data_IF_903533772895
#
_entry.id   IF_903533772895
#
_cell.length_a   1.000
_cell.length_b   1.000
_cell.length_c   1.000
_cell.angle_alpha   90.00
_cell.angle_beta   90.00
_cell.angle_gamma   90.00
#
_symmetry.space_group_name_H-M   'P 1'
#
loop_
_entity.id
_entity.type
_entity.pdbx_description
1 polymer ?
#
# COMPACT_ATOMS: atom_id res chain seq x y z
N UNK A 1 -16.49 14.11 16.58
CA UNK A 1 -15.70 13.50 15.54
C UNK A 1 -16.72 13.06 14.35
N UNK A 2 -16.71 13.57 12.72
CA UNK A 2 -17.46 13.13 11.72
C UNK A 2 -16.79 12.38 10.77
N UNK A 3 -16.65 11.36 10.59
CA UNK A 3 -16.02 10.68 8.99
C UNK A 3 -17.16 10.73 7.82
N UNK A 4 -16.83 12.18 7.24
CA UNK A 4 -17.32 11.86 5.97
C UNK A 4 -16.98 11.18 5.28
N UNK A 5 -18.02 10.37 4.12
CA UNK A 5 -17.68 9.32 3.27
C UNK A 5 -17.17 10.04 1.92
N UNK A 6 -16.28 9.76 1.46
CA UNK A 6 -15.39 10.19 0.07
C UNK A 6 -14.58 8.91 -0.49
N UNK A 7 -16.09 8.87 -1.84
CA UNK A 7 -15.71 7.22 -2.42
C UNK A 7 -14.20 7.79 -3.77
N UNK A 8 -13.57 8.87 -3.56
CA UNK A 8 -12.12 8.96 -4.31
C UNK A 8 -11.56 9.51 -3.37
N UNK A 9 -10.30 9.42 -3.30
CA UNK A 9 -9.34 10.03 -2.32
C UNK A 9 -9.11 11.51 -2.54
N UNK A 10 -8.89 11.78 -4.10
CA UNK A 10 -8.52 12.72 -4.73
C UNK A 10 -9.76 14.36 -3.97
N UNK A 11 -11.15 13.61 -3.52
CA UNK A 11 -11.94 14.43 -3.06
C UNK A 11 -11.68 14.90 -2.01
N UNK A 12 -11.82 13.74 -0.69
CA UNK A 12 -10.98 13.65 0.10
C UNK A 12 -10.08 14.77 0.64
N UNK A 13 -9.01 14.62 -0.28
CA UNK A 13 -8.02 15.11 -0.57
C UNK A 13 -8.64 17.23 -0.53
N UNK A 14 -9.19 17.27 -1.47
CA UNK A 14 -9.23 18.64 -2.00
C UNK A 14 -10.17 19.15 -0.91
N UNK A 15 -11.07 18.32 0.03
CA UNK A 15 -11.66 18.79 1.15
C UNK A 15 -11.03 19.17 2.42
N UNK A 16 -9.42 18.54 2.45
CA UNK A 16 -8.51 18.71 3.14
C UNK A 16 -8.39 20.03 3.14
N UNK A 17 -7.71 19.94 1.95
CA UNK A 17 -7.12 21.60 1.36
C UNK A 17 -8.04 22.69 1.37
N UNK A 18 -9.25 22.57 1.04
CA UNK A 18 -10.52 23.52 1.63
C UNK A 18 -10.66 23.78 2.86
N UNK A 19 -10.36 23.05 3.99
CA UNK A 19 -10.64 23.08 5.34
C UNK A 19 -11.50 21.89 5.96
N UNK A 20 -12.51 21.88 5.16
CA UNK A 20 -13.83 21.21 5.43
C UNK A 20 -13.23 19.88 5.89
N UNK A 21 -12.19 19.15 6.05
CA UNK A 21 -12.07 18.30 6.55
C UNK A 21 -10.46 18.36 7.85
N UNK A 22 -10.29 17.67 8.67
CA UNK A 22 -9.19 18.19 9.83
C UNK A 22 -7.90 16.69 9.23
N UNK A 23 -8.23 15.87 9.10
CA UNK A 23 -7.25 15.00 8.38
C UNK A 23 -7.47 13.85 6.87
N UNK A 24 -6.51 13.24 6.16
CA UNK A 24 -7.04 12.85 4.79
C UNK A 24 -5.51 12.13 4.45
N UNK A 25 -6.04 10.81 3.95
CA UNK A 25 -4.69 10.65 3.52
C UNK A 25 -3.91 11.43 1.99
N UNK A 26 -2.95 11.15 1.81
CA UNK A 26 -2.17 12.06 0.73
C UNK A 26 -2.29 11.12 -0.66
N UNK A 27 -2.84 11.79 -1.60
CA UNK A 27 -2.50 10.99 -2.96
C UNK A 27 -1.04 10.96 -3.41
N UNK A 28 -1.15 9.66 -4.19
CA UNK A 28 0.39 9.05 -4.04
C UNK A 28 1.21 9.86 -5.44
N UNK A 29 0.19 10.67 -6.13
CA UNK A 29 0.73 11.11 -7.23
C UNK A 29 0.94 12.40 -6.73
N UNK A 30 0.71 13.27 -5.31
CA UNK A 30 1.30 14.63 -4.75
C UNK A 30 1.73 14.32 -3.96
N UNK A 31 2.05 12.86 -3.29
CA UNK A 31 2.70 12.51 -2.42
C UNK A 31 4.39 13.36 -2.35
N UNK A 32 5.03 13.65 -3.44
CA UNK A 32 6.50 13.94 -3.78
C UNK A 32 6.51 15.41 -3.31
N UNK A 33 5.54 16.30 -3.39
CA UNK A 33 5.38 17.69 -2.87
C UNK A 33 4.65 17.61 -1.31
N UNK A 34 3.64 16.85 -1.39
CA UNK A 34 3.13 16.85 0.11
C UNK A 34 3.75 16.68 1.32
N UNK A 35 4.48 15.50 1.01
CA UNK A 35 5.83 15.10 2.34
C UNK A 35 6.64 16.34 3.04
N UNK A 36 6.42 17.45 2.16
CA UNK A 36 7.36 18.60 2.51
C UNK A 36 6.56 19.75 3.29
N UNK A 37 5.14 19.54 3.52
CA UNK A 37 3.86 19.65 4.27
C UNK A 37 4.66 19.75 5.79
N UNK A 38 4.66 20.96 6.73
CA UNK A 38 4.33 21.36 7.81
C UNK A 38 3.51 19.43 8.77
N UNK A 39 2.41 19.91 8.03
CA UNK A 39 1.44 18.97 9.00
C UNK A 39 1.70 17.56 8.22
N UNK A 40 2.31 17.22 7.40
CA UNK A 40 2.56 16.02 6.47
C UNK A 40 3.42 14.39 7.77
N UNK A 41 2.40 13.53 8.19
CA UNK A 41 2.72 12.65 8.99
C UNK A 41 3.05 11.71 8.08
N UNK A 42 4.47 10.70 7.70
CA UNK A 42 4.38 9.30 7.56
C UNK A 42 4.90 8.60 8.79
N UNK A 43 4.16 7.48 8.94
CA UNK A 43 4.41 6.88 9.90
C UNK A 43 3.66 4.85 8.64
N UNK A 44 4.65 4.03 9.75
CA UNK A 44 4.43 2.26 9.15
C UNK A 44 3.16 2.20 9.58
N UNK A 45 2.24 1.72 8.29
CA UNK A 45 1.06 0.91 9.45
C UNK A 45 1.45 -0.58 9.68
N UNK A 46 0.59 -1.43 9.97
CA UNK A 46 0.98 -2.99 10.61
C UNK A 46 0.13 -3.76 9.80
N UNK A 47 -0.34 -3.17 8.75
CA UNK A 47 -0.69 -4.18 7.42
C UNK A 47 -0.19 -4.81 6.22
N UNK A 48 -0.74 -5.20 5.57
CA UNK A 48 -0.24 -6.18 4.37
C UNK A 48 -1.07 -6.32 3.35
N UNK A 49 -0.30 -5.53 1.81
CA UNK A 49 -1.02 -5.77 0.81
C UNK A 49 -0.92 -6.62 -0.14
N UNK A 50 -1.49 -7.79 -0.23
CA UNK A 50 -1.34 -8.91 -1.64
C UNK A 50 -2.11 -9.75 -2.09
N UNK A 51 -1.39 -9.92 -3.05
CA UNK A 51 -2.21 -10.82 -4.82
C UNK A 51 -2.02 -12.08 -4.29
N UNK A 52 -3.50 -12.95 -4.63
CA UNK A 52 -3.68 -14.08 -4.37
C UNK A 52 -4.06 -14.50 -5.25
N UNK A 53 -3.88 -16.03 -5.77
CA UNK A 53 -4.12 -16.36 -7.23
C UNK A 53 -5.18 -17.90 -6.52
N UNK A 54 -6.10 -18.13 -7.71
CA UNK A 54 -7.23 -18.99 -7.28
C UNK A 54 -6.64 -20.48 -7.68
N UNK A 55 -6.44 -20.94 -6.46
CA UNK A 55 -5.36 -21.95 -6.46
C UNK A 55 -6.62 -23.64 -7.14
N UNK A 56 -7.75 -22.94 -6.90
CA UNK A 56 -8.63 -24.06 -7.46
C UNK A 56 -9.05 -24.01 -9.34
N UNK A 57 -8.13 -23.09 -10.13
CA UNK A 57 -8.24 -22.68 -11.09
C UNK A 57 -6.93 -22.82 -12.09
N UNK A 58 -6.86 -23.80 -13.19
CA UNK A 58 -6.02 -23.21 -14.22
C UNK A 58 -5.41 -22.62 -14.71
N UNK A 59 -4.23 -22.31 -14.55
CA UNK A 59 -2.83 -22.80 -14.13
C UNK A 59 -2.35 -22.65 -12.46
N UNK A 60 -3.01 -22.23 -11.97
CA UNK A 60 -2.60 -21.44 -10.59
C UNK A 60 -2.98 -23.22 -9.57
N UNK A 61 -3.58 -24.23 -9.74
CA UNK A 61 -3.59 -25.23 -9.02
C UNK A 61 -1.86 -26.04 -9.30
N UNK A 62 -1.60 -25.37 -9.99
CA UNK A 62 0.26 -26.41 -9.67
C UNK A 62 1.26 -25.30 -9.24
N UNK A 63 1.93 -25.50 -7.92
CA UNK A 63 2.64 -25.33 -7.36
C UNK A 63 3.85 -24.55 -7.80
N UNK A 64 4.78 -24.55 -8.93
CA UNK A 64 5.48 -24.55 -9.47
C UNK A 64 5.06 -23.36 -10.35
N UNK A 65 4.40 -22.74 -10.74
CA UNK A 65 3.38 -22.35 -11.62
C UNK A 65 3.10 -20.86 -10.84
N UNK A 66 2.70 -21.15 -9.58
CA UNK A 66 2.67 -20.23 -8.67
C UNK A 66 3.52 -19.84 -8.15
N UNK A 67 4.80 -20.55 -7.79
CA UNK A 67 6.06 -19.91 -7.37
C UNK A 67 6.62 -19.19 -8.89
N UNK A 68 6.78 -19.43 -9.85
CA UNK A 68 6.97 -19.10 -10.69
C UNK A 68 6.85 -17.39 -11.20
N UNK A 69 5.12 -17.37 -11.19
CA UNK A 69 5.09 -16.24 -10.62
C UNK A 69 5.38 -15.41 -9.80
N UNK A 70 5.65 -15.85 -8.38
CA UNK A 70 5.85 -15.33 -7.94
C UNK A 70 7.11 -14.81 -7.81
N UNK A 71 8.27 -15.32 -8.35
CA UNK A 71 9.05 -15.17 -8.58
C UNK A 71 9.90 -14.08 -9.61
N UNK A 72 9.13 -13.90 -10.86
CA UNK A 72 8.50 -12.85 -11.75
C UNK A 72 8.20 -11.49 -11.49
N UNK A 73 8.06 -11.59 -10.17
CA UNK A 73 7.63 -10.07 -9.62
C UNK A 73 8.69 -9.62 -9.41
N UNK A 74 9.24 -7.94 -9.82
CA UNK A 74 9.98 -7.44 -9.44
C UNK A 74 9.26 -5.93 -8.09
N UNK A 75 9.08 -6.34 -6.92
CA UNK A 75 8.39 -6.01 -5.39
C UNK A 75 8.70 -4.61 -5.40
N UNK A 76 10.16 -3.91 -5.65
CA UNK A 76 10.85 -3.22 -5.43
C UNK A 76 10.61 -2.08 -6.53
N UNK A 77 10.67 -2.58 -7.70
CA UNK A 77 10.34 -1.63 -8.94
C UNK A 77 8.65 -1.44 -8.90
N UNK A 78 8.23 -2.41 -8.45
CA UNK A 78 6.09 -1.97 -8.60
C UNK A 78 6.11 -1.10 -6.94
N UNK A 79 7.07 -0.95 -6.01
CA UNK A 79 7.04 -0.15 -4.52
C UNK A 79 7.58 1.41 -5.26
N UNK A 80 8.50 1.72 -5.93
CA UNK A 80 9.09 2.56 -6.54
C UNK A 80 8.43 3.31 -7.81
N UNK A 81 7.79 2.79 -8.75
CA UNK A 81 6.72 3.17 -9.57
C UNK A 81 5.90 3.79 -9.48
N UNK A 82 4.86 2.50 -8.79
CA UNK A 82 3.49 2.38 -8.91
C UNK A 82 3.08 3.52 -7.13
N UNK A 83 4.34 3.15 -6.36
CA UNK A 83 3.80 3.52 -4.89
C UNK A 83 4.60 5.01 -4.67
N UNK A 84 5.75 5.06 -5.86
CA UNK A 84 6.61 6.41 -5.26
C UNK A 84 7.11 6.48 -4.01
N UNK A 85 7.44 4.92 -3.32
CA UNK A 85 8.20 4.26 -2.44
C UNK A 85 7.84 4.29 -1.29
N UNK A 86 6.74 4.74 -1.46
CA UNK A 86 5.33 4.79 0.25
C UNK A 86 5.09 3.68 0.84
N UNK A 87 5.44 2.38 0.10
CA UNK A 87 5.06 1.07 0.52
C UNK A 87 6.78 -0.01 0.65
N UNK A 88 6.43 -0.39 1.35
CA UNK A 88 7.81 -1.64 1.85
C UNK A 88 7.55 -2.36 0.90
N UNK A 89 8.38 -3.10 0.17
CA UNK A 89 7.82 -4.72 -0.40
C UNK A 89 8.46 -5.92 0.19
N UNK A 90 7.56 -6.78 0.95
CA UNK A 90 7.87 -8.14 1.25
C UNK A 90 7.31 -9.52 0.86
N UNK A 91 8.07 -10.28 1.36
CA UNK A 91 7.38 -11.61 1.23
C UNK A 91 6.83 -12.42 2.18
N UNK A 92 6.98 -11.28 3.68
CA UNK A 92 6.31 -11.85 4.57
C UNK A 92 4.54 -11.49 4.83
N UNK A 93 3.92 -11.97 5.39
CA UNK A 93 2.37 -12.69 5.47
C UNK A 93 2.43 -11.26 6.40
N UNK A 94 2.67 -11.62 7.71
CA UNK A 94 3.20 -10.60 9.08
C UNK A 94 4.08 -9.53 8.58
N UNK A 95 3.50 -8.41 8.32
CA UNK A 95 4.58 -6.88 8.51
C UNK A 95 5.47 -7.03 9.64
N UNK A 96 6.76 -6.15 9.05
CA UNK A 96 7.41 -5.83 10.06
C UNK A 96 7.45 -5.29 11.12
N UNK A 97 7.44 -5.26 12.50
CA UNK A 97 6.87 -4.95 13.66
C UNK A 97 5.80 -5.40 14.10
N UNK A 98 5.25 -6.39 14.22
CA UNK A 98 3.95 -7.35 14.27
C UNK A 98 4.56 -8.54 15.21
N UNK A 99 3.99 -9.11 16.32
CA UNK A 99 4.64 -10.18 17.05
C UNK A 99 3.91 -11.26 15.80
N UNK A 100 5.57 -12.57 16.08
CA UNK A 100 5.66 -13.49 15.00
C UNK A 100 6.21 -13.06 13.52
N UNK A 101 6.97 -12.08 13.12
CA UNK A 101 7.59 -11.41 12.40
C UNK A 101 8.75 -12.21 12.43
N UNK A 102 8.79 -13.01 11.19
CA UNK A 102 10.27 -13.55 11.33
C UNK A 102 11.04 -13.05 9.99
N UNK A 103 12.42 -12.26 10.37
CA UNK A 103 12.92 -11.92 8.91
C UNK A 103 13.36 -12.69 7.99
N UNK A 104 13.62 -14.00 8.58
CA UNK A 104 14.20 -15.08 7.88
C UNK A 104 13.89 -16.30 6.95
#
# INVERSE_FOLDING_TARGET
VVFPFYPQEAAAYSAYQAGSVDATGVPVVTFASDKQRPDFHFVPQLWTNYYTMNYLVKPFDNISIRQAFALALDKTAISNTVWHGTILPSNHIIPQGMPGYNPN
#
